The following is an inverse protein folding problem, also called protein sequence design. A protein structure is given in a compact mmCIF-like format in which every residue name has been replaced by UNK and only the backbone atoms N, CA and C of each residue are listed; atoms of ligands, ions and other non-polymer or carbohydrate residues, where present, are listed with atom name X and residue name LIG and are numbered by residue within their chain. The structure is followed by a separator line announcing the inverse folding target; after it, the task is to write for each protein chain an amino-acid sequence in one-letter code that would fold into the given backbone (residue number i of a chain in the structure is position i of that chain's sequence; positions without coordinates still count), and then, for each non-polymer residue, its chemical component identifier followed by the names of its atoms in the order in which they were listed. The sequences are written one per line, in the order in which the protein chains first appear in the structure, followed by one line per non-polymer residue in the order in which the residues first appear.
data_IF_165002370177
#
_entry.id   IF_165002370177
#
_cell.length_a   1.000
_cell.length_b   1.000
_cell.length_c   1.000
_cell.angle_alpha   90.00
_cell.angle_beta   90.00
_cell.angle_gamma   90.00
#
_symmetry.space_group_name_H-M   'P 1'
#
loop_
_entity.id
_entity.type
_entity.pdbx_description
1 polymer ?
#
# COMPACT_ATOMS: atom_id res chain seq x y z
N UNK A 1 -4.38 8.84 -3.30
CA UNK A 1 -3.66 7.61 -2.87
C UNK A 1 -3.99 5.91 -3.41
N UNK A 2 -3.18 5.66 -3.58
CA UNK A 2 -3.33 4.21 -4.41
C UNK A 2 -2.24 3.59 -4.17
N UNK A 3 -2.87 2.28 -4.51
CA UNK A 3 -2.49 0.98 -4.05
C UNK A 3 -3.43 -0.09 -3.50
N UNK A 4 -3.23 -1.54 -3.58
CA UNK A 4 -3.68 -2.24 -2.41
C UNK A 4 -3.97 -2.11 -0.89
N UNK A 5 -3.11 -1.83 -0.64
CA UNK A 5 -2.46 -1.51 0.99
C UNK A 5 -2.95 -0.13 1.26
N UNK A 6 -3.82 0.72 0.38
CA UNK A 6 -3.85 2.14 0.82
C UNK A 6 -5.08 1.79 1.55
N UNK A 7 -5.89 1.52 1.48
CA UNK A 7 -6.83 0.87 2.60
C UNK A 7 -7.25 -0.12 3.30
N UNK A 8 -6.27 -0.45 3.53
CA UNK A 8 -6.00 -2.23 4.49
C UNK A 8 -5.18 -1.61 5.75
N UNK A 9 -5.77 -2.28 6.85
CA UNK A 9 -5.43 -2.51 8.16
C UNK A 9 -3.81 -3.80 7.72
N UNK A 10 -2.90 -4.06 7.55
CA UNK A 10 -1.82 -5.22 7.95
C UNK A 10 -1.63 -5.74 9.15
N UNK A 11 -2.10 -6.61 9.50
CA UNK A 11 -1.43 -7.19 10.97
C UNK A 11 -0.94 -8.13 10.52
N UNK A 12 0.37 -8.63 11.10
CA UNK A 12 1.45 -9.45 11.12
C UNK A 12 0.32 -11.07 11.86
N UNK A 13 1.24 -12.09 11.65
CA UNK A 13 1.14 -13.31 11.66
C UNK A 13 0.28 -14.11 13.06
N UNK A 14 0.10 -13.72 14.04
CA UNK A 14 -0.09 -14.09 15.37
C UNK A 14 -1.02 -13.09 15.98
N UNK A 15 -1.32 -12.30 14.79
CA UNK A 15 -2.65 -11.24 15.40
C UNK A 15 -3.82 -11.81 15.93
N UNK A 16 -4.38 -11.43 16.87
CA UNK A 16 -5.94 -12.01 16.85
C UNK A 16 -6.67 -11.19 15.93
N UNK A 17 -6.77 -9.93 15.11
CA UNK A 17 -7.07 -9.07 14.59
C UNK A 17 -7.18 -9.06 13.49
N UNK A 18 -8.29 -9.72 12.18
CA UNK A 18 -8.33 -9.55 11.03
C UNK A 18 -9.13 -8.45 10.07
N UNK A 19 -9.61 -7.77 10.49
CA UNK A 19 -10.70 -6.81 9.59
C UNK A 19 -10.25 -5.66 9.88
N UNK A 20 -10.24 -4.67 9.40
CA UNK A 20 -10.19 -2.80 8.89
C UNK A 20 -10.93 -2.63 9.78
N UNK A 21 -11.79 -3.09 10.28
CA UNK A 21 -12.76 -2.52 11.61
C UNK A 21 -12.16 -2.74 13.20
N UNK A 22 -10.80 -3.50 13.34
CA UNK A 22 -10.13 -3.83 14.46
C UNK A 22 -8.83 -2.71 14.12
N UNK A 23 -8.73 -1.56 13.44
CA UNK A 23 -7.68 -0.86 13.13
C UNK A 23 -7.60 0.44 12.20
N UNK A 24 -6.99 1.23 12.46
CA UNK A 24 -7.14 2.64 11.01
C UNK A 24 -6.37 2.20 9.93
N UNK A 25 -7.28 2.28 8.53
CA UNK A 25 -5.98 2.26 7.44
C UNK A 25 -5.62 3.27 7.12
N UNK A 26 -4.27 3.44 6.25
CA UNK A 26 -3.70 4.52 5.88
C UNK A 26 -4.59 6.18 5.03
N UNK A 27 -5.44 5.02 4.55
CA UNK A 27 -6.27 6.23 3.68
C UNK A 27 -7.59 6.52 4.69
N UNK A 28 -8.03 6.00 5.99
CA UNK A 28 -8.55 6.59 6.82
C UNK A 28 -7.57 7.55 8.19
N UNK A 29 -6.29 7.30 8.10
CA UNK A 29 -5.87 7.70 8.96
C UNK A 29 -5.18 9.42 8.27
N UNK A 30 -4.89 9.12 7.04
CA UNK A 30 -4.55 10.27 6.82
C UNK A 30 -5.84 11.45 6.04
N UNK A 31 -7.04 10.70 5.84
CA UNK A 31 -8.58 11.53 5.83
C UNK A 31 -8.64 12.28 7.38
N UNK A 32 -8.59 11.66 8.20
CA UNK A 32 -8.81 12.13 9.58
C UNK A 32 -7.77 13.13 10.05
N UNK A 33 -6.55 13.20 9.58
CA UNK A 33 -5.33 13.50 10.08
C UNK A 33 -5.47 15.09 9.12
N UNK A 34 -5.94 15.22 7.74
CA UNK A 34 -5.97 16.48 6.82
C UNK A 34 -7.19 17.14 7.19
N UNK A 35 -8.14 16.47 7.58
CA UNK A 35 -9.88 17.09 7.13
C UNK A 35 -10.18 17.64 6.07
N UNK A 36 -10.66 18.61 5.92
CA UNK A 36 -11.35 19.44 4.69
C UNK A 36 -9.98 19.87 4.03
N UNK A 37 -8.77 20.25 4.56
CA UNK A 37 -7.89 21.01 3.94
C UNK A 37 -7.33 20.07 2.51
N UNK A 38 -6.97 19.35 2.71
CA UNK A 38 -6.80 18.28 1.45
C UNK A 38 -7.28 17.42 0.99
N UNK A 39 -7.69 17.42 -0.66
CA UNK A 39 -8.64 16.43 -1.09
C UNK A 39 -8.06 15.12 -1.47
N UNK A 40 -8.23 14.03 -0.97
CA UNK A 40 -7.75 12.89 -1.51
C UNK A 40 -8.85 12.16 -2.01
N UNK A 41 -8.45 11.83 -3.37
CA UNK A 41 -8.42 10.86 -4.30
C UNK A 41 -7.83 9.86 -4.38
N UNK A 42 -9.08 8.60 -4.51
CA UNK A 42 -8.75 6.99 -3.65
C UNK A 42 -8.69 6.31 -5.29
N UNK A 43 -7.95 5.20 -5.17
CA UNK A 43 -8.09 3.99 -6.28
C UNK A 43 -7.34 3.12 -5.84
N UNK A 44 -7.67 1.75 -5.97
CA UNK A 44 -6.73 0.60 -5.60
C UNK A 44 -5.62 -0.06 -6.49
N UNK A 45 -6.61 0.11 -7.96
CA UNK A 45 -5.68 0.04 -8.65
C UNK A 45 -5.51 -1.23 -9.39
N UNK A 46 -4.53 -2.31 -8.17
CA UNK A 46 -5.20 -3.56 -8.56
C UNK A 46 -5.02 -4.46 -7.35
N UNK A 47 -5.08 -5.51 -7.25
CA UNK A 47 -4.74 -6.18 -5.77
C UNK A 47 -3.73 -6.78 -5.65
N UNK A 48 -3.59 -8.06 -4.64
CA UNK A 48 -2.10 -7.96 -3.83
C UNK A 48 -1.18 -9.26 -4.77
N UNK A 49 -2.10 -9.79 -5.62
CA UNK A 49 -1.50 -10.88 -6.44
C UNK A 49 -1.84 -11.53 -7.79
N UNK A 50 -2.70 -10.65 -8.20
CA UNK A 50 -3.08 -11.46 -9.69
C UNK A 50 -2.73 -10.28 -10.69
N UNK A 51 -2.44 -10.50 -11.83
CA UNK A 51 -2.53 -9.82 -13.11
C UNK A 51 -3.66 -9.10 -13.41
N UNK A 52 -4.45 -8.48 -12.87
CA UNK A 52 -5.50 -7.71 -13.20
C UNK A 52 -5.19 -6.73 -12.76
N UNK A 53 -5.11 -5.51 -14.42
CA UNK A 53 -5.21 -4.20 -14.39
C UNK A 53 -6.23 -3.42 -14.36
N UNK A 54 -7.50 -3.92 -14.18
CA UNK A 54 -8.91 -3.36 -14.67
C UNK A 54 -9.12 -2.15 -14.00
N UNK A 55 -8.45 -1.80 -12.53
CA UNK A 55 -8.07 -0.71 -11.82
C UNK A 55 -7.41 0.22 -12.12
N UNK A 56 -6.43 0.27 -13.54
CA UNK A 56 -5.25 1.02 -14.01
C UNK A 56 -5.89 2.68 -13.98
N UNK A 57 -6.86 2.20 -14.64
CA UNK A 57 -7.34 3.63 -15.23
C UNK A 57 -7.89 4.42 -14.58
N UNK A 58 -8.46 3.85 -13.32
CA UNK A 58 -9.29 4.31 -12.55
C UNK A 58 -8.11 5.25 -11.44
N UNK A 59 -6.74 4.67 -11.01
CA UNK A 59 -5.54 4.80 -10.64
C UNK A 59 -5.11 5.92 -10.79
N UNK A 60 -5.22 5.92 -12.45
CA UNK A 60 -4.77 6.98 -13.22
C UNK A 60 -5.13 8.24 -13.00
N UNK A 61 -6.69 8.04 -13.68
CA UNK A 61 -7.48 9.56 -13.44
C UNK A 61 -7.65 9.96 -12.15
N UNK A 62 -7.06 9.10 -10.75
CA UNK A 62 -7.22 9.79 -9.77
C UNK A 62 -5.68 10.84 -9.43
N UNK A 63 -4.90 9.84 -10.01
CA UNK A 63 -3.09 10.88 -9.89
C UNK A 63 -3.66 11.99 -10.79
N UNK A 64 -4.07 11.82 -11.99
CA UNK A 64 -4.07 13.24 -12.86
C UNK A 64 -4.18 14.43 -12.28
N UNK A 65 -6.09 13.94 -11.45
CA UNK A 65 -6.98 14.84 -10.83
C UNK A 65 -6.26 15.22 -9.48
N UNK A 66 -4.64 15.06 -8.84
CA UNK A 66 -4.26 15.26 -8.04
C UNK A 66 -2.47 16.15 -7.85
N UNK A 67 -2.08 16.64 -7.19
CA UNK A 67 -0.81 17.51 -7.03
C UNK A 67 0.43 16.60 -7.11
N UNK A 68 -0.02 15.34 -6.13
CA UNK A 68 1.13 14.34 -6.09
C UNK A 68 0.16 13.00 -5.71
N UNK A 69 1.42 11.85 -5.73
CA UNK A 69 0.40 10.51 -5.13
C UNK A 69 1.50 9.70 -4.15
N UNK A 70 0.70 9.33 -3.80
CA UNK A 70 1.22 8.23 -2.23
C UNK A 70 0.82 6.37 -2.53
N UNK A 71 1.58 5.99 -3.15
CA UNK A 71 1.40 4.14 -3.40
C UNK A 71 1.48 3.46 -2.62
N UNK A 72 0.73 2.56 -2.19
CA UNK A 72 0.93 1.45 -1.18
C UNK A 72 1.32 0.58 -1.77
N UNK A 73 2.22 -0.40 -1.95
CA UNK A 73 2.46 -1.63 -2.51
C UNK A 73 2.74 -2.58 -1.41
N UNK A 74 2.70 -3.62 -1.65
CA UNK A 74 3.68 -4.92 -0.70
C UNK A 74 2.66 -6.22 -1.06
N UNK A 75 2.84 -5.87 0.47
CA UNK A 75 2.66 -8.01 1.04
C UNK A 75 1.29 -7.68 2.08
N UNK A 76 1.00 -9.48 2.14
CA UNK A 76 -0.32 -9.22 2.94
C UNK A 76 -0.20 -10.45 3.96
N UNK A 77 -0.40 -10.60 5.00
CA UNK A 77 0.41 -11.90 6.06
C UNK A 77 -0.69 -12.53 6.03
N UNK A 78 -0.38 -13.74 5.84
CA UNK A 78 -1.16 -14.90 6.25
C UNK A 78 -1.35 -15.19 7.95
N UNK A 79 -2.74 -14.66 8.06
CA UNK A 79 -3.26 -14.78 9.98
C UNK A 79 -3.88 -16.16 10.18
N UNK A 80 -3.86 -16.86 10.94
CA UNK A 80 -4.96 -17.96 11.66
C UNK A 80 -6.33 -17.73 11.54
N UNK A 81 -6.73 -16.64 10.63
CA UNK A 81 -8.00 -16.04 10.56
C UNK A 81 -8.67 -15.37 9.49
N UNK A 82 -7.87 -15.70 8.23
CA UNK A 82 -7.73 -15.08 7.17
C UNK A 82 -8.02 -16.19 6.33
N UNK A 83 -8.76 -15.86 5.51
CA UNK A 83 -8.94 -16.81 4.01
C UNK A 83 -7.01 -16.53 3.71
N UNK A 84 -6.81 -17.46 3.25
CA UNK A 84 -5.34 -17.41 2.71
C UNK A 84 -5.21 -16.78 0.88
N UNK A 85 -6.21 -16.87 0.34
CA UNK A 85 -6.39 -16.80 -0.59
C UNK A 85 -5.61 -14.93 -1.38
N UNK A 86 -5.12 -14.64 -0.25
CA UNK A 86 -4.04 -12.60 -0.32
C UNK A 86 -3.48 -12.82 0.20
N UNK A 87 -2.84 -13.89 0.79
CA UNK A 87 -1.08 -14.18 1.74
C UNK A 87 -0.57 -14.49 0.73
N UNK A 88 1.00 -13.60 0.85
CA UNK A 88 2.07 -13.21 0.22
C UNK A 88 3.02 -13.70 1.05
N UNK A 89 3.18 -13.16 2.49
CA UNK A 89 4.05 -14.05 3.25
C UNK A 89 3.34 -14.72 4.88
N UNK A 90 4.29 -14.35 5.44
CA UNK A 90 3.74 -15.40 7.00
C UNK A 90 4.15 -16.89 7.46
N UNK A 91 3.79 -17.80 8.28
CA UNK A 91 4.37 -18.67 8.35
C UNK A 91 3.63 -19.60 7.63
N UNK A 92 4.30 -20.32 7.04
CA UNK A 92 3.78 -21.51 6.04
C UNK A 92 3.66 -20.68 4.59
N UNK A 93 3.80 -19.58 4.73
CA UNK A 93 3.67 -18.88 3.52
C UNK A 93 5.18 -18.39 2.17
N UNK A 94 5.45 -19.29 1.87
CA UNK A 94 7.10 -18.81 1.00
C UNK A 94 6.53 -18.33 0.00
N UNK A 95 7.27 -17.43 -1.02
CA UNK A 95 7.35 -16.68 -2.01
C UNK A 95 8.55 -17.82 -2.51
N UNK A 96 8.30 -17.48 -4.24
CA UNK A 96 9.42 -18.41 -5.00
C UNK A 96 10.32 -17.28 -5.47
N UNK A 97 10.14 -15.83 -5.37
CA UNK A 97 10.45 -14.54 -6.25
C UNK A 97 10.47 -13.60 -4.73
N UNK A 98 11.56 -12.66 -4.75
CA UNK A 98 11.52 -11.26 -3.93
C UNK A 98 11.01 -10.38 -4.70
N UNK A 99 10.25 -10.47 -5.70
CA UNK A 99 9.60 -9.13 -6.19
C UNK A 99 8.34 -9.23 -5.57
N UNK A 100 7.40 -8.12 -5.79
CA UNK A 100 6.06 -7.61 -5.94
C UNK A 100 5.26 -8.41 -6.57
N UNK A 101 4.27 -9.07 -6.19
CA UNK A 101 3.60 -9.73 -6.29
C UNK A 101 2.52 -9.10 -7.16
N UNK A 102 1.79 -9.95 -8.42
CA UNK A 102 0.84 -9.50 -9.42
C UNK A 102 1.08 -8.31 -9.98
N UNK A 103 0.66 -7.41 -10.32
CA UNK A 103 1.02 -6.64 -11.17
C UNK A 103 1.45 -4.75 -10.09
N UNK A 104 1.65 -5.02 -9.11
CA UNK A 104 1.71 -3.71 -8.17
C UNK A 104 2.85 -3.14 -8.57
N UNK A 105 4.12 -3.45 -9.33
CA UNK A 105 5.24 -2.75 -9.59
C UNK A 105 4.78 -2.08 -10.63
N UNK A 106 4.03 -2.85 -12.29
CA UNK A 106 3.79 -2.36 -13.21
C UNK A 106 2.40 -1.13 -12.54
N UNK A 107 1.66 -1.20 -11.79
CA UNK A 107 0.63 0.04 -10.89
C UNK A 107 1.62 1.34 -11.03
N UNK A 108 3.07 0.73 -9.92
CA UNK A 108 3.96 2.16 -9.69
C UNK A 108 4.55 2.55 -11.50
N UNK A 109 4.88 2.15 -11.81
CA UNK A 109 5.11 2.41 -13.61
C UNK A 109 4.62 3.20 -13.92
N UNK A 110 3.48 2.53 -14.43
CA UNK A 110 2.34 3.47 -14.81
C UNK A 110 1.63 4.57 -13.85
N UNK A 111 1.78 4.94 -12.47
CA UNK A 111 1.73 5.98 -11.89
C UNK A 111 2.74 7.43 -11.80
N UNK A 112 3.90 7.05 -11.96
CA UNK A 112 5.18 7.27 -12.42
C UNK A 112 5.19 8.07 -13.59
N UNK A 113 4.78 6.96 -14.63
CA UNK A 113 4.51 8.11 -16.02
C UNK A 113 3.58 9.26 -16.23
N UNK A 114 2.98 9.41 -15.55
CA UNK A 114 2.02 10.76 -15.46
C UNK A 114 3.26 11.97 -15.26
N UNK A 115 4.39 11.42 -14.47
CA UNK A 115 4.94 12.96 -14.34
C UNK A 115 4.70 13.74 -13.15
N UNK A 116 4.20 12.89 -12.13
CA UNK A 116 3.79 13.95 -10.96
C UNK A 116 4.22 13.39 -9.34
N UNK A 117 4.79 14.14 -8.83
CA UNK A 117 5.76 13.40 -7.34
C UNK A 117 4.89 12.46 -6.51
N UNK A 118 5.69 11.15 -6.90
CA UNK A 118 5.35 9.79 -6.16
C UNK A 118 6.12 9.47 -5.43
N UNK A 119 5.03 9.54 -3.95
CA UNK A 119 5.75 8.66 -2.99
C UNK A 119 5.43 6.95 -2.96
N UNK A 120 6.30 6.23 -2.67
CA UNK A 120 6.08 4.54 -2.45
C UNK A 120 6.23 4.19 -0.96
N UNK A 121 5.10 3.24 -0.44
CA UNK A 121 4.99 3.00 0.53
C UNK A 121 5.14 1.71 0.71
N UNK A 122 5.77 1.02 1.40
CA UNK A 122 6.50 -0.32 1.05
C UNK A 122 5.39 -1.01 2.04
N UNK A 123 4.36 -1.70 2.00
CA UNK A 123 3.89 -2.85 3.86
C UNK A 123 4.28 -3.74 3.17
N UNK A 124 5.22 -4.09 4.16
CA UNK A 124 5.83 -5.54 4.26
C UNK A 124 5.96 -6.35 5.03
N UNK A 125 6.20 -7.46 5.38
CA UNK A 125 6.52 -8.73 6.50
C UNK A 125 7.35 -9.29 6.31
N UNK A 126 8.21 -9.15 4.86
CA UNK A 126 9.58 -9.54 4.51
C UNK A 126 10.02 -8.58 3.48
N UNK A 127 11.44 -8.84 3.41
CA UNK A 127 12.27 -7.92 2.46
C UNK A 127 11.58 -8.39 0.90
N UNK A 128 11.72 -6.96 0.14
CA UNK A 128 11.19 -6.82 -1.61
C UNK A 128 12.55 -6.81 -2.49
N UNK A 129 12.39 -7.18 -3.10
CA UNK A 129 13.72 -6.93 -4.60
C UNK A 129 12.82 -5.65 -5.28
N UNK A 130 12.65 -4.09 -5.12
CA UNK A 130 12.25 -3.25 -6.11
C UNK A 130 13.33 -2.31 -6.44
N UNK A 131 14.05 -2.79 -7.15
CA UNK A 131 15.02 -2.43 -8.14
C UNK A 131 14.30 -1.05 -8.73
N UNK A 132 13.39 -1.03 -9.42
CA UNK A 132 13.25 -0.24 -10.51
C UNK A 132 12.33 0.76 -9.75
N UNK A 133 11.95 0.57 -8.64
CA UNK A 133 11.29 1.54 -7.62
C UNK A 133 12.54 2.33 -7.27
N UNK A 134 13.53 1.53 -6.46
CA UNK A 134 14.43 2.45 -6.05
C UNK A 134 15.38 3.77 -6.75
N UNK A 135 15.44 3.14 -8.12
CA UNK A 135 15.60 3.80 -9.02
C UNK A 135 15.45 4.75 -9.69
N UNK A 136 13.73 4.89 -9.45
CA UNK A 136 13.11 5.81 -10.45
C UNK A 136 11.89 6.46 -9.19
N UNK A 137 11.94 6.45 -8.07
CA UNK A 137 11.21 6.93 -6.84
C UNK A 137 11.76 7.69 -5.68
N UNK A 138 11.48 9.30 -5.68
CA UNK A 138 12.21 9.88 -5.27
C UNK A 138 12.36 9.50 -3.36
N UNK A 139 11.26 9.18 -3.08
CA UNK A 139 10.52 9.06 -1.74
C UNK A 139 10.09 7.40 -1.12
N UNK A 140 11.05 6.51 -0.96
CA UNK A 140 10.19 5.44 -0.80
C UNK A 140 10.43 5.33 0.82
N UNK A 141 9.00 4.33 2.06
CA UNK A 141 8.99 4.65 2.71
C UNK A 141 8.66 2.99 3.07
N UNK A 142 9.88 2.51 4.04
CA UNK A 142 9.02 1.07 4.36
C UNK A 142 8.75 1.13 5.73
N UNK A 143 7.20 0.49 5.66
CA UNK A 143 6.14 0.36 6.76
C UNK A 143 6.44 -1.30 6.77
N UNK A 144 6.39 -1.40 8.04
CA UNK A 144 6.06 -2.95 8.56
C UNK A 144 4.64 -3.11 9.40
N UNK A 145 4.28 -3.94 9.40
CA UNK A 145 3.01 -4.42 9.61
C UNK A 145 2.55 -3.86 11.18
N UNK A 146 2.16 -2.24 10.69
CA UNK A 146 1.68 -1.42 12.36
C UNK A 146 0.70 -2.23 12.73
N UNK A 147 0.11 -2.64 12.82
CA UNK A 147 -1.29 -3.40 13.39
C UNK A 147 -2.29 -1.98 13.63
N UNK A 148 -2.97 -2.34 14.51
CA UNK A 148 -4.34 -1.21 14.55
C UNK A 148 -4.03 0.05 14.45
N UNK A 149 -2.74 1.04 14.94
CA UNK A 149 -2.50 2.15 14.27
C UNK A 149 -1.73 2.74 13.29
N UNK A 150 -1.34 2.01 12.58
CA UNK A 150 -0.42 1.63 11.66
C UNK A 150 -1.04 2.96 10.86
N UNK A 151 -2.06 3.03 10.22
CA UNK A 151 -2.87 4.29 9.56
C UNK A 151 -2.69 5.73 10.09
N UNK A 152 -2.81 5.61 11.47
CA UNK A 152 -2.15 7.15 12.07
C UNK A 152 -1.08 7.02 11.99
N UNK A 153 -0.05 6.50 11.96
CA UNK A 153 1.50 6.97 12.55
C UNK A 153 1.86 6.87 11.01
N UNK A 154 1.29 6.46 10.31
CA UNK A 154 1.99 6.28 7.86
C UNK A 154 1.20 8.01 7.71
N UNK A 155 -0.29 8.67 8.62
CA UNK A 155 -0.78 9.74 8.14
C UNK A 155 0.29 10.82 8.60
N UNK A 156 0.89 10.58 10.16
CA UNK A 156 1.21 11.22 10.77
C UNK A 156 2.80 11.72 9.80
N UNK A 157 3.65 11.00 9.43
CA UNK A 157 4.97 10.90 8.84
C UNK A 157 4.65 11.31 7.39
N UNK A 158 3.21 11.44 6.96
CA UNK A 158 2.99 11.88 5.29
C UNK A 158 2.81 13.32 5.64
N UNK A 159 2.47 13.75 6.77
CA UNK A 159 2.33 15.39 7.09
C UNK A 159 3.14 16.15 7.81
N UNK A 160 4.63 15.61 8.50
CA UNK A 160 5.49 15.89 8.41
C UNK A 160 5.40 16.12 9.68
N UNK A 161 4.67 15.42 10.86
CA UNK A 161 4.87 15.43 12.13
C UNK A 161 5.84 14.98 12.97
N UNK A 162 7.22 14.16 12.11
CA UNK A 162 8.14 12.81 12.45
C UNK A 162 9.11 13.80 11.98
#
# INVERSE_FOLDING_TARGET
MIGPNANQVQFGDYTWSRSNKDGVTPLEGLKKRVGNKIKINYAAGCDLITDNKSGFDEAVAAVKASDMAVVFVGSSSASLARDYSDATCGEGFDLSSLDLTGVQEELVEEIYAIGKPVIVVLVTGKPFSISWIKEHIPAIVVQWYGGEKAGDAIADMLVGKY
#
